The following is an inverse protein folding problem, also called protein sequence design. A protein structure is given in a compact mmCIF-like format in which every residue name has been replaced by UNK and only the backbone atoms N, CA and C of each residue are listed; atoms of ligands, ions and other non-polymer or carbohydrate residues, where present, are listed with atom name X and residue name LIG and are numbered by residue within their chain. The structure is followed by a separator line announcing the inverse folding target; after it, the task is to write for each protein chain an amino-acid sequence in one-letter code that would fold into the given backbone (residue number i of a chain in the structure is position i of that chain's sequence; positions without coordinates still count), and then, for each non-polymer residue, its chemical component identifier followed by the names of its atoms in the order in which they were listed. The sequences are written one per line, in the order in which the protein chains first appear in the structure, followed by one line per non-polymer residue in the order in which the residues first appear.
data_IF_523571884757
#
_entry.id   IF_523571884757
#
_cell.length_a   1.000
_cell.length_b   1.000
_cell.length_c   1.000
_cell.angle_alpha   90.00
_cell.angle_beta   90.00
_cell.angle_gamma   90.00
#
_symmetry.space_group_name_H-M   'P 1'
#
loop_
_entity.id
_entity.type
_entity.pdbx_description
1 polymer ?
#
# COMPACT_ATOMS: atom_id res chain seq x y z
N UNK A 1 37.59 12.66 -45.62
CA UNK A 1 36.25 13.13 -45.69
C UNK A 1 36.17 11.37 -45.51
N UNK A 2 35.33 11.98 -44.06
CA UNK A 2 33.42 11.60 -44.28
C UNK A 2 33.33 10.30 -44.67
N UNK A 3 32.33 9.33 -43.85
CA UNK A 3 31.61 9.41 -42.50
C UNK A 3 31.66 8.30 -41.63
N UNK A 4 31.83 8.20 -40.52
CA UNK A 4 31.37 7.45 -39.17
C UNK A 4 29.92 7.91 -39.14
N UNK A 5 29.42 6.44 -39.10
CA UNK A 5 27.46 6.39 -38.95
C UNK A 5 27.36 5.62 -37.84
N UNK A 6 27.08 6.47 -36.85
CA UNK A 6 27.13 6.14 -35.47
C UNK A 6 25.68 5.94 -35.14
N UNK A 7 24.69 4.97 -35.50
CA UNK A 7 23.80 4.97 -35.23
C UNK A 7 23.35 4.83 -33.70
N UNK A 8 23.10 6.09 -33.02
CA UNK A 8 22.46 6.05 -31.77
C UNK A 8 20.92 6.17 -31.69
N UNK A 9 20.92 4.85 -31.17
CA UNK A 9 19.63 3.91 -31.23
C UNK A 9 19.01 4.53 -29.69
N UNK A 10 18.79 6.23 -29.63
CA UNK A 10 17.67 6.49 -28.86
C UNK A 10 17.17 5.60 -28.00
N UNK A 11 17.17 5.66 -26.69
CA UNK A 11 16.00 4.79 -25.81
C UNK A 11 14.86 5.79 -25.83
N UNK A 12 13.61 5.27 -26.21
CA UNK A 12 12.71 6.47 -25.78
C UNK A 12 12.07 5.42 -24.50
N UNK A 13 12.43 6.05 -23.39
CA UNK A 13 12.00 5.83 -22.14
C UNK A 13 10.23 6.21 -22.40
N UNK A 14 9.49 5.29 -22.92
CA UNK A 14 8.56 5.23 -22.48
C UNK A 14 7.94 6.14 -21.16
N UNK A 15 8.46 7.24 -20.84
CA UNK A 15 7.59 7.87 -19.47
C UNK A 15 5.73 7.23 -19.49
N UNK A 16 5.60 6.38 -19.12
CA UNK A 16 4.29 6.28 -18.77
C UNK A 16 3.58 7.02 -17.52
N UNK A 17 2.92 8.17 -18.80
CA UNK A 17 1.88 9.34 -17.73
C UNK A 17 0.59 8.41 -17.25
N UNK A 18 1.04 8.12 -15.98
CA UNK A 18 0.01 7.30 -15.55
C UNK A 18 -1.32 8.28 -15.81
N UNK A 19 -2.70 7.77 -16.01
CA UNK A 19 -3.66 8.13 -16.57
C UNK A 19 -4.51 8.42 -15.54
N UNK A 20 -5.46 9.57 -15.17
CA UNK A 20 -5.87 10.56 -14.46
C UNK A 20 -6.52 9.34 -13.65
N UNK A 21 -7.09 8.68 -14.51
CA UNK A 21 -8.05 7.48 -14.24
C UNK A 21 -7.41 6.84 -12.54
N UNK A 22 -6.34 6.01 -12.89
CA UNK A 22 -5.17 5.75 -12.03
C UNK A 22 -4.81 6.24 -10.78
N UNK A 23 -4.79 7.56 -10.95
CA UNK A 23 -4.56 7.96 -9.50
C UNK A 23 -5.73 8.53 -8.45
N UNK A 24 -6.90 8.76 -8.92
CA UNK A 24 -8.56 8.24 -8.60
C UNK A 24 -8.52 7.35 -8.20
N UNK A 25 -8.08 6.10 -8.61
CA UNK A 25 -8.30 4.80 -8.31
C UNK A 25 -7.69 4.21 -7.07
N UNK A 26 -5.99 4.77 -7.19
CA UNK A 26 -5.18 4.53 -5.82
C UNK A 26 -5.70 5.35 -4.81
N UNK A 27 -6.07 6.67 -5.15
CA UNK A 27 -6.61 7.32 -3.92
C UNK A 27 -7.75 6.66 -3.16
N UNK A 28 -8.63 6.01 -3.77
CA UNK A 28 -9.67 5.39 -3.66
C UNK A 28 -9.57 4.10 -2.73
N UNK A 29 -8.47 3.68 -3.18
CA UNK A 29 -7.57 2.40 -2.71
C UNK A 29 -6.95 2.36 -1.60
N UNK A 30 -6.43 3.90 -1.27
CA UNK A 30 -5.66 3.94 0.18
C UNK A 30 -6.37 4.48 1.03
N UNK A 31 -7.26 5.47 0.56
CA UNK A 31 -8.75 6.06 1.62
C UNK A 31 -9.27 5.16 2.24
N UNK A 32 -9.95 3.54 1.52
CA UNK A 32 -10.36 2.34 1.91
C UNK A 32 -9.93 1.90 2.93
N UNK A 33 -8.69 1.40 2.56
CA UNK A 33 -7.49 0.32 3.49
C UNK A 33 -6.86 1.40 4.61
N UNK A 34 -7.11 2.75 4.59
CA UNK A 34 -6.63 3.70 5.98
C UNK A 34 -8.11 2.95 7.30
N UNK A 35 -9.39 3.09 6.94
CA UNK A 35 -10.30 2.84 7.18
C UNK A 35 -9.93 1.50 7.94
N UNK A 36 -9.49 0.32 7.22
CA UNK A 36 -9.67 -0.67 7.32
C UNK A 36 -8.41 -1.17 8.68
N UNK A 37 -6.88 -0.34 8.36
CA UNK A 37 -5.93 -0.44 9.23
C UNK A 37 -6.79 0.14 10.52
N UNK A 38 -7.90 1.28 10.36
CA UNK A 38 -7.96 1.87 11.84
C UNK A 38 -9.25 1.03 12.43
N UNK A 39 -9.93 0.19 11.80
CA UNK A 39 -10.46 -0.96 12.41
C UNK A 39 -9.61 -2.32 13.22
N UNK A 40 -8.69 -2.32 12.28
CA UNK A 40 -7.92 -3.50 12.72
C UNK A 40 -6.79 -3.24 13.85
N UNK A 41 -6.41 -1.92 13.97
CA UNK A 41 -6.06 -1.07 15.09
C UNK A 41 -7.10 -1.21 16.26
N UNK A 42 -8.54 -0.78 16.47
CA UNK A 42 -9.20 -0.72 17.33
C UNK A 42 -9.54 -1.98 18.14
N UNK A 43 -9.37 -3.48 17.07
CA UNK A 43 -9.73 -4.89 17.79
C UNK A 43 -8.17 -5.08 18.12
N UNK A 44 -7.10 -5.06 17.67
CA UNK A 44 -5.93 -4.85 18.12
C UNK A 44 -6.17 -4.15 19.49
N UNK A 45 -6.28 -3.25 19.93
CA UNK A 45 -6.10 -2.42 21.22
C UNK A 45 -7.21 -3.32 22.25
N UNK A 46 -8.59 -3.77 21.44
CA UNK A 46 -9.44 -4.25 22.47
C UNK A 46 -8.51 -5.90 23.41
N UNK A 47 -8.37 -6.74 22.02
CA UNK A 47 -7.90 -8.04 22.47
C UNK A 47 -6.53 -8.27 22.14
N UNK A 48 -5.64 -7.54 22.17
CA UNK A 48 -4.33 -7.62 21.99
C UNK A 48 -3.50 -9.19 21.54
N UNK A 49 -4.09 -9.45 20.63
CA UNK A 49 -3.53 -10.32 20.10
C UNK A 49 -2.70 -10.08 19.20
N UNK A 50 -1.27 -9.76 19.17
CA UNK A 50 0.32 -9.43 18.09
C UNK A 50 0.86 -10.43 17.39
N UNK A 51 0.46 -10.66 16.16
CA UNK A 51 0.64 -11.67 14.86
C UNK A 51 1.92 -10.67 14.23
N UNK A 52 2.04 -9.43 14.66
CA UNK A 52 2.79 -8.99 13.59
C UNK A 52 2.60 -8.29 12.54
N UNK A 53 1.53 -8.80 12.30
CA UNK A 53 0.46 -8.00 10.79
C UNK A 53 0.16 -6.64 10.79
N UNK A 54 -0.10 -6.46 11.73
CA UNK A 54 -0.50 -5.00 12.41
C UNK A 54 1.09 -4.20 11.63
N UNK A 55 2.12 -4.51 12.29
CA UNK A 55 3.21 -3.54 11.42
C UNK A 55 3.22 -3.86 10.32
N UNK A 56 3.20 -4.77 9.46
CA UNK A 56 3.16 -5.08 8.32
C UNK A 56 2.38 -4.36 7.14
N UNK A 57 1.05 -4.57 8.23
CA UNK A 57 0.52 -3.76 7.04
C UNK A 57 0.06 -2.17 7.22
N UNK A 58 0.50 -1.51 8.41
CA UNK A 58 1.20 0.18 8.41
C UNK A 58 2.39 0.01 7.37
N UNK A 59 3.51 -0.40 7.49
CA UNK A 59 4.57 -0.63 6.79
C UNK A 59 4.68 -1.06 4.68
N UNK A 60 3.39 -1.72 4.81
CA UNK A 60 2.79 -1.34 3.24
C UNK A 60 2.09 -0.05 2.98
N UNK A 61 1.09 0.32 3.77
CA UNK A 61 0.22 1.36 3.98
C UNK A 61 0.95 2.61 3.65
N UNK A 62 1.97 2.93 4.61
CA UNK A 62 2.85 4.07 4.66
C UNK A 62 3.55 4.09 3.30
N UNK A 63 4.19 3.00 3.04
CA UNK A 63 5.02 3.09 1.56
C UNK A 63 3.60 3.00 0.03
N UNK A 64 3.26 2.86 0.25
CA UNK A 64 1.42 2.76 -0.78
C UNK A 64 1.53 4.35 -0.86
N UNK A 65 1.28 5.02 0.49
CA UNK A 65 1.30 6.69 0.06
C UNK A 65 2.11 7.55 -0.48
N UNK A 66 3.63 7.09 0.00
CA UNK A 66 4.95 7.29 -0.94
C UNK A 66 4.89 7.55 -2.35
N UNK A 67 4.98 5.80 -2.75
CA UNK A 67 4.07 5.64 -4.40
C UNK A 67 3.16 6.64 -4.89
N UNK A 68 2.29 6.54 -4.15
CA UNK A 68 1.38 7.43 -4.51
C UNK A 68 2.08 8.89 -4.98
N UNK A 69 2.47 9.59 -3.94
CA UNK A 69 2.98 11.11 -3.80
C UNK A 69 4.36 10.88 -5.14
N UNK A 70 4.94 10.04 -5.65
CA UNK A 70 5.82 9.78 -6.34
C UNK A 70 4.79 9.51 -7.97
N UNK A 71 3.70 9.65 -7.73
CA UNK A 71 2.94 9.46 -9.31
C UNK A 71 2.88 8.20 -9.59
N UNK A 72 3.01 6.98 -8.93
CA UNK A 72 3.33 5.38 -8.88
C UNK A 72 2.24 4.86 -8.63
N UNK A 73 0.81 5.52 -9.04
CA UNK A 73 -0.77 5.01 -8.59
C UNK A 73 -0.68 3.68 -8.98
N UNK A 74 -0.36 2.60 -10.11
CA UNK A 74 -0.66 1.21 -9.97
C UNK A 74 0.10 0.63 -9.03
N UNK A 75 1.34 0.75 -8.59
CA UNK A 75 2.53 0.39 -7.87
C UNK A 75 1.85 0.61 -6.10
N UNK A 76 1.27 1.61 -5.77
CA UNK A 76 0.30 2.46 -4.50
C UNK A 76 -0.45 1.39 -4.60
N UNK A 77 -1.71 1.01 -5.54
CA UNK A 77 -2.30 0.31 -5.10
C UNK A 77 -2.48 -1.50 -4.88
N UNK A 78 -0.92 -1.56 -5.63
CA UNK A 78 -0.56 -3.32 -4.96
C UNK A 78 -0.40 -3.07 -3.48
N UNK A 79 0.63 -1.82 -3.08
CA UNK A 79 1.04 -2.14 -1.77
C UNK A 79 -0.04 -1.22 -0.99
N UNK A 80 -1.23 -1.07 -0.61
CA UNK A 80 -2.39 -0.62 -0.13
C UNK A 80 -3.17 -2.02 0.10
N UNK A 81 -3.48 -2.79 -1.49
CA UNK A 81 -3.91 -4.15 -1.57
C UNK A 81 -3.41 -4.99 -0.08
N UNK A 82 -1.86 -4.97 -0.31
CA UNK A 82 -1.41 -5.98 0.62
C UNK A 82 -1.70 -5.39 2.03
N UNK A 83 -1.68 -4.23 1.88
CA UNK A 83 -1.86 -3.76 3.91
C UNK A 83 -3.41 -3.80 4.18
N UNK A 84 -4.18 -3.71 3.26
CA UNK A 84 -5.27 -4.06 3.72
C UNK A 84 -5.60 -5.33 4.01
N UNK A 85 -5.40 -6.60 2.78
CA UNK A 85 -5.08 -8.22 3.55
C UNK A 85 -4.65 -8.28 4.75
N UNK A 86 -3.41 -8.34 4.86
CA UNK A 86 -2.75 -7.96 6.65
C UNK A 86 -3.50 -7.62 7.60
N UNK A 87 -4.37 -6.54 7.32
CA UNK A 87 -5.20 -5.97 8.55
C UNK A 87 -6.71 -6.25 8.48
N UNK A 88 -7.26 -7.39 7.68
CA UNK A 88 -8.01 -8.33 7.65
C UNK A 88 -7.39 -9.31 8.63
N UNK A 89 -6.26 -9.69 8.51
CA UNK A 89 -6.03 -10.90 9.27
C UNK A 89 -5.46 -10.27 10.73
N UNK A 90 -5.21 -9.10 10.63
CA UNK A 90 -5.25 -8.31 12.48
C UNK A 90 -6.89 -8.63 12.83
N UNK A 91 -7.76 -7.95 11.94
CA UNK A 91 -9.66 -8.05 12.29
C UNK A 91 -9.21 -9.54 12.99
N UNK A 92 -9.17 -10.46 12.35
CA UNK A 92 -9.85 -11.91 12.37
C UNK A 92 -9.35 -12.46 13.36
N UNK A 93 -7.48 -12.53 13.90
CA UNK A 93 -7.05 -12.75 15.08
C UNK A 93 -7.27 -11.72 16.34
N UNK A 94 -7.90 -11.08 15.97
CA UNK A 94 -8.24 -10.04 17.18
C UNK A 94 -9.78 -10.45 17.13
N UNK A 95 -10.67 -11.25 16.84
CA UNK A 95 -11.79 -11.90 16.82
C UNK A 95 -13.01 -10.54 16.67
N UNK A 96 -12.12 -9.75 15.25
CA UNK A 96 -13.43 -8.91 14.97
C UNK A 96 -14.09 -9.65 13.38
N UNK A 97 -15.05 -8.82 13.03
CA UNK A 97 -15.64 -8.75 11.64
C UNK A 97 -14.94 -8.55 10.31
N UNK A 98 -14.84 -8.60 9.05
CA UNK A 98 -14.67 -8.27 8.12
C UNK A 98 -16.17 -7.48 7.56
N UNK A 99 -16.55 -6.09 7.33
CA UNK A 99 -17.38 -6.21 7.08
C UNK A 99 -17.47 -5.92 5.55
N UNK A 100 -18.65 -6.28 5.20
CA UNK A 100 -19.05 -6.14 3.73
C UNK A 100 -19.09 -5.27 3.11
N UNK A 101 -17.90 -4.96 1.61
CA UNK A 101 -17.92 -3.89 1.20
C UNK A 101 -16.50 -3.47 1.16
N UNK A 102 -15.70 -3.94 1.87
CA UNK A 102 -14.40 -3.67 2.85
C UNK A 102 -12.87 -4.66 1.35
N UNK A 103 -13.98 -5.61 0.61
CA UNK A 103 -13.54 -6.87 -0.26
C UNK A 103 -12.80 -5.94 -1.23
N UNK A 104 -11.45 -6.51 -1.61
CA UNK A 104 -10.52 -6.02 -2.92
C UNK A 104 -11.62 -6.32 -4.24
N UNK A 105 -11.81 -5.53 -4.96
CA UNK A 105 -12.33 -5.30 -6.47
C UNK A 105 -11.28 -5.67 -6.98
N UNK A 106 -11.72 -6.20 -8.31
CA UNK A 106 -11.28 -6.72 -9.78
C UNK A 106 -9.66 -5.92 -9.91
N UNK A 107 -10.31 -4.37 -9.84
CA UNK A 107 -9.27 -3.42 -10.72
C UNK A 107 -8.30 -3.21 -9.10
N UNK A 108 -8.35 -3.52 -8.25
CA UNK A 108 -6.98 -3.56 -7.22
C UNK A 108 -6.61 -5.01 -7.41
N UNK A 109 -7.23 -6.00 -7.88
CA UNK A 109 -6.22 -7.28 -8.12
C UNK A 109 -6.12 -7.92 -9.81
N UNK A 110 -5.35 -7.03 -10.80
CA UNK A 110 -5.50 -7.85 -12.04
C UNK A 110 -4.72 -8.90 -12.10
N UNK A 111 -5.08 -9.85 -13.25
CA UNK A 111 -3.81 -11.28 -13.03
C UNK A 111 -2.64 -10.41 -13.67
N UNK A 112 -1.34 -11.12 -13.29
CA UNK A 112 -0.19 -10.79 -13.52
C UNK A 112 0.33 -9.73 -12.28
N UNK A 113 -0.20 -9.26 -11.12
CA UNK A 113 -0.11 -8.53 -9.78
C UNK A 113 0.98 -8.78 -9.34
N UNK A 114 2.00 -8.04 -8.88
CA UNK A 114 2.94 -8.64 -8.23
C UNK A 114 2.45 -9.12 -7.14
N UNK A 115 3.64 -10.41 -6.43
CA UNK A 115 3.22 -11.58 -5.54
C UNK A 115 3.77 -11.02 -3.94
N UNK A 116 3.05 -11.31 -2.87
CA UNK A 116 3.42 -10.50 -1.74
C UNK A 116 4.72 -10.73 -1.63
N UNK A 117 5.24 -11.75 -2.09
CA UNK A 117 7.26 -11.65 -1.35
C UNK A 117 7.36 -10.65 -2.23
N UNK A 118 6.72 -10.33 -3.63
CA UNK A 118 7.87 -9.65 -4.68
C UNK A 118 7.31 -7.81 -3.72
N UNK A 119 5.85 -7.47 -3.50
CA UNK A 119 6.05 -6.46 -2.79
C UNK A 119 6.87 -5.98 -1.25
N UNK A 120 7.01 -7.44 -0.43
CA UNK A 120 8.16 -7.19 0.41
C UNK A 120 9.35 -6.84 0.53
N UNK A 121 9.67 -7.43 -0.90
CA UNK A 121 11.09 -6.82 -0.89
C UNK A 121 11.60 -5.63 -1.26
N UNK A 122 10.21 -5.28 -1.87
CA UNK A 122 10.55 -3.59 -2.00
C UNK A 122 10.03 -2.38 -1.22
N UNK A 123 9.79 -2.89 0.30
CA UNK A 123 9.51 -2.11 1.64
C UNK A 123 10.89 -1.72 1.82
N UNK A 124 11.39 -0.27 2.32
CA UNK A 124 12.24 0.36 2.42
C UNK A 124 12.75 -0.26 3.83
N UNK A 125 13.95 -0.41 4.45
CA UNK A 125 14.21 -1.38 5.91
C UNK A 125 13.56 -0.77 6.79
N UNK A 126 13.24 -1.40 7.76
CA UNK A 126 12.16 -1.09 8.51
C UNK A 126 13.56 -0.40 9.54
N UNK A 127 13.80 1.13 9.66
CA UNK A 127 14.49 1.73 11.04
C UNK A 127 13.75 2.27 12.15
N UNK A 128 12.25 1.96 12.18
CA UNK A 128 10.83 2.16 13.53
C UNK A 128 11.31 1.06 14.61
N UNK A 129 11.29 -0.31 14.16
CA UNK A 129 11.23 -1.55 15.31
C UNK A 129 10.56 -1.28 15.71
N UNK A 130 8.63 -1.03 15.29
CA UNK A 130 7.36 -1.16 15.47
C UNK A 130 7.21 -2.38 15.88
N UNK A 131 6.21 -2.46 16.89
CA UNK A 131 5.42 -3.43 17.29
C UNK A 131 3.91 -3.23 17.01
N UNK A 132 3.78 -4.71 16.82
CA UNK A 132 1.74 -4.31 17.41
C UNK A 132 1.76 -3.89 18.05
N UNK A 133 1.91 -4.04 19.36
CA UNK A 133 1.43 -3.24 20.92
C UNK A 133 1.58 -1.69 20.89
N UNK A 134 2.96 -1.31 20.27
CA UNK A 134 2.98 0.18 19.93
C UNK A 134 2.31 0.71 19.19
N UNK A 135 2.14 0.22 17.92
CA UNK A 135 1.20 0.29 16.93
C UNK A 135 -0.48 0.66 17.50
N UNK A 136 -0.81 -0.39 18.62
CA UNK A 136 -2.29 -0.20 18.99
C UNK A 136 -2.63 1.24 19.88
N UNK A 137 -1.16 1.78 20.42
CA UNK A 137 -1.75 3.30 20.89
C UNK A 137 -1.29 4.69 20.29
N UNK A 138 -0.77 4.19 19.03
CA UNK A 138 -0.33 5.22 17.90
C UNK A 138 -1.39 6.23 17.10
N UNK A 139 -1.24 7.42 16.61
CA UNK A 139 -1.81 7.99 15.98
C UNK A 139 -1.34 7.65 14.45
N UNK A 140 -2.41 6.82 13.67
CA UNK A 140 -1.57 6.36 12.19
C UNK A 140 -2.03 7.58 11.31
N UNK A 141 -2.08 9.08 11.63
CA UNK A 141 -3.00 10.04 10.17
C UNK A 141 -1.53 10.15 9.39
N UNK A 142 -0.35 9.52 9.23
CA UNK A 142 0.91 9.39 8.08
C UNK A 142 0.42 8.17 7.12
N UNK A 143 -0.64 7.80 7.33
CA UNK A 143 -1.08 6.45 6.71
C UNK A 143 -2.06 6.42 5.48
N UNK A 144 -2.76 8.00 5.57
CA UNK A 144 -3.60 8.62 4.58
C UNK A 144 -3.15 9.29 3.45
N UNK A 145 -4.21 9.85 2.57
CA UNK A 145 -3.67 10.63 1.29
C UNK A 145 -4.48 11.53 1.61
N UNK A 146 -4.18 12.71 3.17
CA UNK A 146 -4.76 14.18 2.78
C UNK A 146 -4.45 15.07 2.31
N UNK A 147 -5.50 15.30 1.66
CA UNK A 147 -5.55 16.63 0.97
C UNK A 147 -5.37 17.60 1.95
N UNK A 148 -4.91 18.94 1.64
CA UNK A 148 -4.96 20.12 1.67
C UNK A 148 -5.90 20.82 1.07
N UNK A 149 -6.75 20.64 0.83
CA UNK A 149 -7.66 21.27 0.32
C UNK A 149 -7.03 23.18 0.43
#
# INVERSE_FOLDING_TARGET
MKHIVLALIMMIGLSSFAQPGQRIAAKKCIRRTTVVIMHAQKKLKENKVYTGNMVKSVRHQRYARFLFRQGKFLRAIHQSRRARQLAFLVIQANKGTVEKGWELSKEENPAGAPTDSDLEKELPADTENKTDEKLAGEDLKDIDVEEKE
#
